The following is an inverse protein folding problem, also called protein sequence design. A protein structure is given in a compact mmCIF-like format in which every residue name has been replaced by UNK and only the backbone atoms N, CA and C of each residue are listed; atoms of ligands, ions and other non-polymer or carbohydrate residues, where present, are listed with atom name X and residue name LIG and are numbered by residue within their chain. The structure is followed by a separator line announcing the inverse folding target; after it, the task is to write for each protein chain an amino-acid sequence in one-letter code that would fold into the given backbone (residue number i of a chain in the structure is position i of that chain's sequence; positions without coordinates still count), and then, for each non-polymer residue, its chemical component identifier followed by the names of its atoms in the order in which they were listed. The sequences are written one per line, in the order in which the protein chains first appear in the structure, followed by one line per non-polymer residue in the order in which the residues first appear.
data_IF_737103426319
#
_entry.id   IF_737103426319
#
_cell.length_a   1.000
_cell.length_b   1.000
_cell.length_c   1.000
_cell.angle_alpha   90.00
_cell.angle_beta   90.00
_cell.angle_gamma   90.00
#
_symmetry.space_group_name_H-M   'P 1'
#
loop_
_entity.id
_entity.type
_entity.pdbx_description
1 polymer ?
#
# COMPACT_ATOMS: atom_id res chain seq x y z
N UNK A 1 14.00 20.35 2.46
CA UNK A 1 14.79 18.78 1.67
C UNK A 1 14.14 17.84 2.02
N UNK A 2 13.83 17.10 3.15
CA UNK A 2 12.91 16.10 3.22
C UNK A 2 11.82 15.89 2.37
N UNK A 3 10.73 16.83 2.75
CA UNK A 3 9.39 16.89 2.34
C UNK A 3 9.94 17.05 0.50
N UNK A 4 10.82 17.98 0.02
CA UNK A 4 11.15 17.48 -1.11
C UNK A 4 11.41 16.31 -1.82
N UNK A 5 11.71 15.49 -1.17
CA UNK A 5 12.33 14.07 -1.59
C UNK A 5 11.17 13.00 -1.31
N UNK A 6 10.37 13.46 -0.46
CA UNK A 6 9.14 12.72 0.05
C UNK A 6 8.16 12.94 -1.32
N UNK A 7 7.97 14.04 -1.62
CA UNK A 7 7.19 14.66 -2.98
C UNK A 7 7.76 14.32 -4.43
N UNK A 8 9.21 13.92 -4.64
CA UNK A 8 10.00 13.47 -5.81
C UNK A 8 9.98 12.21 -6.03
N UNK A 9 9.64 11.69 -4.59
CA UNK A 9 9.88 9.81 -4.88
C UNK A 9 8.05 9.49 -5.16
N UNK A 10 7.06 10.23 -4.37
CA UNK A 10 5.78 10.28 -4.86
C UNK A 10 5.39 9.95 -6.11
N UNK A 11 5.83 11.33 -6.68
CA UNK A 11 5.75 11.48 -8.08
C UNK A 11 6.29 10.61 -8.69
N UNK A 12 7.63 10.39 -8.38
CA UNK A 12 8.16 9.14 -9.09
C UNK A 12 6.67 7.45 -9.10
N UNK A 13 6.76 7.32 -8.11
CA UNK A 13 5.68 6.01 -7.52
C UNK A 13 4.73 6.12 -8.68
N UNK A 14 4.11 7.31 -8.72
CA UNK A 14 2.90 7.67 -9.84
C UNK A 14 3.45 7.42 -11.04
N UNK A 15 4.45 7.91 -11.48
CA UNK A 15 4.83 7.92 -13.10
C UNK A 15 5.30 5.88 -13.07
N UNK A 16 5.32 5.55 -12.40
CA UNK A 16 5.69 3.65 -12.57
C UNK A 16 4.43 3.42 -12.36
N UNK A 17 3.16 3.69 -11.59
CA UNK A 17 2.07 2.82 -11.87
C UNK A 17 1.17 2.97 -13.46
N UNK A 18 1.52 1.76 -13.39
CA UNK A 18 0.72 1.61 -15.15
C UNK A 18 -0.69 2.25 -14.80
N UNK A 19 -1.31 2.86 -15.96
CA UNK A 19 -2.45 2.91 -16.24
C UNK A 19 -3.13 1.36 -16.57
N UNK A 20 -4.58 1.01 -15.79
CA UNK A 20 -4.88 -0.21 -15.56
C UNK A 20 -6.59 0.44 -16.39
N UNK A 21 -7.09 -0.36 -17.34
CA UNK A 21 -8.51 0.49 -17.10
C UNK A 21 -9.90 -0.53 -16.95
N UNK A 22 -11.14 -0.28 -16.51
CA UNK A 22 -11.83 -0.99 -15.55
C UNK A 22 -12.34 -2.59 -16.39
N UNK A 23 -11.89 -2.98 -17.06
CA UNK A 23 -11.96 -3.80 -17.77
C UNK A 23 -10.65 -4.99 -17.36
N UNK A 24 -9.40 -4.63 -17.31
CA UNK A 24 -8.27 -5.34 -17.04
C UNK A 24 -8.04 -5.19 -15.21
N UNK A 25 -9.04 -3.95 -14.75
CA UNK A 25 -9.29 -4.44 -12.86
C UNK A 25 -10.17 -5.49 -13.26
N UNK A 26 -11.47 -5.73 -13.25
CA UNK A 26 -11.97 -6.66 -13.22
C UNK A 26 -11.79 -7.69 -13.56
N UNK A 27 -10.77 -7.96 -14.48
CA UNK A 27 -10.01 -9.19 -14.58
C UNK A 27 -9.04 -9.30 -13.18
N UNK A 28 -8.20 -8.80 -12.76
CA UNK A 28 -7.27 -8.72 -11.67
C UNK A 28 -8.56 -9.19 -10.42
N UNK A 29 -9.38 -8.15 -10.54
CA UNK A 29 -10.36 -8.83 -9.26
C UNK A 29 -10.88 -10.13 -9.31
N UNK A 30 -11.01 -10.69 -10.04
CA UNK A 30 -11.76 -11.82 -10.43
C UNK A 30 -10.52 -12.79 -10.36
N UNK A 31 -9.26 -12.64 -10.27
CA UNK A 31 -8.32 -13.73 -10.19
C UNK A 31 -7.71 -13.59 -8.77
N UNK A 32 -7.86 -12.35 -7.99
CA UNK A 32 -7.04 -12.43 -7.00
C UNK A 32 -8.08 -11.43 -5.93
N UNK A 33 -8.95 -11.44 -5.98
CA UNK A 33 -10.26 -10.86 -5.24
C UNK A 33 -9.75 -9.51 -4.86
N UNK A 34 -11.10 -8.65 -4.42
CA UNK A 34 -10.90 -7.43 -3.69
C UNK A 34 -10.02 -7.32 -2.06
N UNK A 35 -9.30 -6.35 -2.07
CA UNK A 35 -8.88 -6.06 -0.47
C UNK A 35 -9.87 -5.69 0.45
N UNK A 36 -11.36 -5.49 0.25
CA UNK A 36 -12.31 -5.35 1.04
C UNK A 36 -12.72 -7.29 1.66
N UNK A 37 -12.10 -8.16 0.78
CA UNK A 37 -13.03 -9.50 0.88
C UNK A 37 -11.69 -10.19 2.11
N UNK A 38 -10.59 -9.85 2.73
CA UNK A 38 -9.80 -9.87 3.81
C UNK A 38 -10.71 -9.43 5.52
N UNK A 39 -10.07 -10.16 5.99
CA UNK A 39 -10.84 -10.21 7.17
C UNK A 39 -9.92 -9.27 7.80
N UNK A 40 -11.22 -8.54 8.96
CA UNK A 40 -10.36 -6.83 9.20
C UNK A 40 -9.10 -6.76 10.09
N UNK A 41 -9.06 -8.34 11.00
CA UNK A 41 -8.03 -8.97 11.65
C UNK A 41 -6.75 -8.84 10.96
N UNK A 42 -6.38 -9.46 9.45
CA UNK A 42 -5.29 -9.18 8.43
C UNK A 42 -4.98 -7.74 8.28
N UNK A 43 -5.88 -6.73 8.02
CA UNK A 43 -5.46 -5.28 7.98
C UNK A 43 -5.02 -4.35 9.13
N UNK A 44 -3.50 -4.12 8.47
CA UNK A 44 -2.86 -3.15 9.47
C UNK A 44 -2.83 -1.92 8.79
N UNK A 45 -3.31 -1.04 10.10
CA UNK A 45 -3.74 0.68 9.93
C UNK A 45 -2.81 1.17 9.55
N UNK A 46 -2.56 1.56 8.45
CA UNK A 46 -1.16 2.28 7.69
C UNK A 46 -0.95 3.28 8.46
N UNK A 47 -1.92 4.06 9.34
CA UNK A 47 -1.35 5.43 9.95
C UNK A 47 -0.74 4.84 11.22
N UNK A 48 -1.29 3.47 12.07
CA UNK A 48 -0.58 2.83 12.76
C UNK A 48 1.01 2.31 12.67
N UNK A 49 1.10 2.04 11.41
CA UNK A 49 2.42 1.27 10.92
C UNK A 49 3.38 2.51 10.85
N UNK A 50 2.62 3.45 9.78
CA UNK A 50 3.80 4.61 10.16
C UNK A 50 4.08 5.41 11.06
N UNK A 51 3.28 5.41 12.20
CA UNK A 51 3.50 5.92 13.63
C UNK A 51 4.57 5.41 14.50
N UNK A 52 4.18 3.84 14.35
CA UNK A 52 5.25 2.90 15.03
C UNK A 52 5.89 1.63 14.62
N UNK A 53 5.88 1.62 12.99
CA UNK A 53 6.49 0.28 12.23
C UNK A 53 7.95 0.75 12.59
N UNK A 54 8.73 1.83 12.74
CA UNK A 54 10.07 1.24 13.65
C UNK A 54 10.07 0.47 14.63
N UNK A 55 8.78 0.61 15.96
CA UNK A 55 9.08 -0.50 16.81
C UNK A 55 8.93 -1.38 16.83
N UNK A 56 7.81 -1.97 16.05
CA UNK A 56 7.40 -3.76 15.58
C UNK A 56 8.31 -4.21 14.94
N UNK A 57 9.67 -3.53 14.40
CA UNK A 57 10.89 -4.74 14.08
C UNK A 57 11.57 -5.38 15.77
N UNK A 58 11.01 -4.78 16.37
CA UNK A 58 12.32 -5.24 17.73
C UNK A 58 10.85 -6.14 18.51
N UNK A 59 10.01 -7.02 18.47
CA UNK A 59 9.08 -7.93 19.42
C UNK A 59 9.49 -9.65 18.22
N UNK A 60 10.40 -9.80 17.83
CA UNK A 60 10.73 -11.06 17.96
C UNK A 60 11.54 -11.58 19.28
N UNK A 61 10.88 -12.41 19.93
CA UNK A 61 11.28 -13.13 20.87
C UNK A 61 10.65 -14.58 20.72
#
# INVERSE_FOLDING_TARGET
MCEVLQEERLRLCQILIPYINDDEQRELEAEFGIPSDDAEDEVIDMTDWVRYGNKISQKSD
#
